data_IF_172694713269
#
_entry.id   IF_172694713269
#
_cell.length_a   1.000
_cell.length_b   1.000
_cell.length_c   1.000
_cell.angle_alpha   90.00
_cell.angle_beta   90.00
_cell.angle_gamma   90.00
#
_symmetry.space_group_name_H-M   'P 1'
#
loop_
_entity.id
_entity.type
_entity.pdbx_description
1 polymer ?
#
# COMPACT_ATOMS: atom_id res chain seq x y z
N UNK A 1 11.11 18.13 -65.18
CA UNK A 1 12.60 17.48 -65.93
C UNK A 1 13.34 17.01 -64.44
N UNK A 2 13.86 15.60 -64.47
CA UNK A 2 14.18 15.16 -65.25
C UNK A 2 13.97 13.54 -64.73
N UNK A 3 13.35 12.37 -65.60
CA UNK A 3 13.12 11.08 -64.90
C UNK A 3 14.12 10.36 -64.82
N UNK A 4 14.31 9.30 -63.74
CA UNK A 4 14.49 8.31 -63.61
C UNK A 4 14.03 7.27 -63.28
N UNK A 5 13.65 5.96 -64.36
CA UNK A 5 13.69 5.11 -64.66
C UNK A 5 13.29 3.34 -63.85
N UNK A 6 12.33 3.18 -63.81
CA UNK A 6 12.79 1.64 -62.99
C UNK A 6 13.49 0.50 -63.63
N UNK A 7 14.01 -0.26 -62.56
CA UNK A 7 14.79 -1.54 -63.17
C UNK A 7 13.58 -3.19 -62.20
N UNK A 8 13.63 -3.19 -62.82
CA UNK A 8 12.38 -4.53 -61.81
C UNK A 8 13.32 -5.62 -62.23
N UNK A 9 14.45 -5.84 -61.13
CA UNK A 9 15.27 -7.58 -61.75
C UNK A 9 14.20 -8.63 -60.94
N UNK A 10 13.54 -9.54 -61.84
CA UNK A 10 12.95 -10.56 -61.62
C UNK A 10 13.75 -11.66 -60.96
N UNK A 11 13.66 -12.07 -59.79
CA UNK A 11 13.92 -13.60 -59.61
C UNK A 11 13.77 -14.59 -59.55
N UNK A 12 13.94 -15.36 -60.63
CA UNK A 12 13.40 -16.59 -61.25
C UNK A 12 13.60 -17.80 -59.81
N UNK A 13 12.68 -17.68 -58.93
CA UNK A 13 12.17 -19.47 -58.56
C UNK A 13 12.81 -20.26 -58.61
N UNK A 14 13.87 -21.21 -58.56
CA UNK A 14 14.29 -22.66 -58.71
C UNK A 14 13.48 -23.34 -57.66
N UNK A 15 12.39 -23.97 -58.13
CA UNK A 15 11.53 -25.40 -57.47
C UNK A 15 12.71 -26.16 -57.48
N UNK A 16 13.54 -26.39 -56.06
CA UNK A 16 13.81 -27.45 -55.85
C UNK A 16 12.84 -29.01 -55.26
N UNK A 17 13.00 -30.06 -56.03
CA UNK A 17 12.00 -30.74 -56.14
C UNK A 17 12.35 -31.37 -54.48
N UNK A 18 11.12 -31.30 -53.85
CA UNK A 18 10.59 -32.23 -52.37
C UNK A 18 11.59 -33.72 -52.87
N UNK A 19 11.49 -34.30 -53.89
CA UNK A 19 12.22 -35.53 -53.60
C UNK A 19 13.62 -35.84 -53.83
N UNK A 20 14.39 -35.09 -54.08
CA UNK A 20 15.99 -34.72 -53.53
C UNK A 20 16.65 -34.64 -52.72
N UNK A 21 15.31 -33.71 -51.59
CA UNK A 21 15.58 -33.50 -50.29
C UNK A 21 15.28 -35.14 -49.34
N UNK A 22 14.70 -35.87 -49.66
CA UNK A 22 14.75 -37.22 -48.94
C UNK A 22 15.78 -38.10 -49.39
N UNK A 23 16.46 -38.17 -50.33
CA UNK A 23 17.32 -39.11 -50.94
C UNK A 23 18.84 -38.53 -50.13
N UNK A 24 18.89 -37.73 -50.05
CA UNK A 24 20.15 -36.83 -49.06
C UNK A 24 20.06 -37.26 -47.82
N UNK A 25 19.16 -37.56 -47.59
CA UNK A 25 18.58 -38.08 -45.34
C UNK A 25 18.83 -39.30 -45.56
N UNK A 26 19.05 -39.46 -46.58
CA UNK A 26 19.12 -41.83 -46.14
C UNK A 26 20.56 -42.37 -46.51
N UNK A 27 21.38 -41.32 -46.29
CA UNK A 27 22.94 -41.84 -46.72
C UNK A 27 23.63 -41.55 -45.56
N UNK A 28 23.21 -40.84 -44.41
CA UNK A 28 24.17 -40.38 -43.29
C UNK A 28 23.60 -40.57 -41.88
N UNK A 29 22.29 -41.56 -42.26
CA UNK A 29 21.60 -41.87 -40.93
C UNK A 29 21.98 -43.08 -39.63
N UNK A 30 23.03 -43.20 -39.18
CA UNK A 30 23.44 -44.24 -38.35
C UNK A 30 23.85 -43.89 -37.25
N UNK A 31 24.54 -42.64 -37.13
CA UNK A 31 24.95 -42.82 -35.72
C UNK A 31 24.64 -41.22 -34.95
N UNK A 32 23.64 -40.45 -35.10
CA UNK A 32 23.29 -39.13 -34.88
C UNK A 32 21.40 -39.81 -34.18
N UNK A 33 20.85 -40.56 -33.67
CA UNK A 33 19.33 -40.82 -33.41
C UNK A 33 19.40 -41.32 -32.17
N UNK A 34 20.41 -41.07 -31.02
CA UNK A 34 20.00 -41.73 -29.59
C UNK A 34 20.08 -40.47 -28.35
N UNK A 35 19.90 -39.05 -29.36
CA UNK A 35 19.77 -37.75 -28.78
C UNK A 35 18.36 -36.51 -29.02
N UNK A 36 17.40 -37.71 -29.45
CA UNK A 36 16.23 -37.01 -29.76
C UNK A 36 15.34 -38.35 -29.45
N UNK A 37 14.52 -37.05 -27.66
CA UNK A 37 13.06 -38.01 -27.24
C UNK A 37 13.93 -38.29 -25.78
N UNK A 38 14.65 -37.66 -25.17
CA UNK A 38 14.53 -37.59 -23.85
C UNK A 38 12.52 -37.08 -23.55
N UNK A 39 11.39 -37.47 -23.24
CA UNK A 39 10.66 -36.19 -22.76
C UNK A 39 11.60 -35.49 -21.81
N UNK A 40 11.54 -34.20 -22.02
CA UNK A 40 11.31 -33.44 -20.34
C UNK A 40 10.23 -33.62 -19.82
N UNK A 41 10.05 -34.70 -18.58
CA UNK A 41 9.11 -34.89 -17.37
C UNK A 41 9.57 -33.48 -16.76
N UNK A 42 8.89 -32.36 -17.43
CA UNK A 42 8.52 -31.40 -16.73
C UNK A 42 7.73 -32.30 -15.53
N UNK A 43 8.71 -31.79 -14.31
CA UNK A 43 8.09 -32.98 -13.03
C UNK A 43 7.33 -31.91 -12.55
N UNK A 44 5.79 -31.70 -12.77
CA UNK A 44 5.39 -30.78 -12.46
C UNK A 44 5.60 -30.55 -10.80
N UNK A 45 6.32 -29.28 -10.49
CA UNK A 45 7.19 -29.35 -8.91
C UNK A 45 5.46 -28.64 -8.42
N UNK A 46 5.44 -29.25 -7.28
CA UNK A 46 4.44 -29.78 -6.25
C UNK A 46 4.34 -27.62 -5.80
N UNK A 47 3.11 -27.04 -5.80
CA UNK A 47 3.22 -25.58 -5.81
C UNK A 47 3.33 -25.76 -4.14
N UNK A 48 4.30 -24.82 -3.93
CA UNK A 48 4.44 -24.01 -2.83
C UNK A 48 3.00 -23.43 -2.30
N UNK A 49 2.33 -23.12 -1.33
CA UNK A 49 1.44 -22.18 -0.56
C UNK A 49 2.17 -21.88 0.31
N UNK A 50 1.80 -20.37 0.57
CA UNK A 50 2.36 -19.77 1.85
C UNK A 50 0.80 -19.43 2.42
N UNK A 51 0.70 -19.80 3.72
CA UNK A 51 -0.55 -18.84 4.52
C UNK A 51 0.32 -17.86 5.02
N UNK A 52 -0.94 -16.76 4.68
CA UNK A 52 -0.88 -15.13 4.72
C UNK A 52 -2.00 -14.76 5.58
N UNK A 53 -1.35 -14.54 7.01
CA UNK A 53 -2.75 -14.00 7.71
C UNK A 53 -2.88 -12.10 7.32
N UNK A 54 -3.74 -12.02 7.43
CA UNK A 54 -4.33 -10.52 6.83
C UNK A 54 -4.91 -9.61 8.26
N UNK A 55 -4.22 -8.34 8.42
CA UNK A 55 -5.23 -7.88 9.67
C UNK A 55 -6.48 -7.46 9.48
N UNK A 56 -7.14 -7.14 8.39
CA UNK A 56 -8.24 -7.14 7.65
C UNK A 56 -9.37 -8.05 7.38
N UNK A 57 -10.70 -7.79 7.21
CA UNK A 57 -11.59 -9.31 7.40
C UNK A 57 -11.90 -9.92 5.71
N UNK A 58 -13.28 -10.42 5.36
CA UNK A 58 -13.67 -10.87 4.67
C UNK A 58 -13.41 -9.85 3.26
N UNK A 59 -13.16 -10.39 1.78
CA UNK A 59 -13.05 -9.37 0.45
C UNK A 59 -14.02 -8.87 0.35
N UNK A 60 -15.57 -9.10 0.56
CA UNK A 60 -16.81 -8.20 0.05
C UNK A 60 -17.28 -6.89 1.00
N UNK A 61 -16.68 -6.98 2.05
CA UNK A 61 -16.73 -5.83 3.38
C UNK A 61 -15.42 -5.17 3.41
N UNK A 62 -14.47 -5.74 2.99
CA UNK A 62 -13.14 -4.99 3.25
C UNK A 62 -12.12 -4.55 2.03
N UNK A 63 -11.99 -3.33 1.64
CA UNK A 63 -11.03 -3.24 0.41
C UNK A 63 -9.16 -3.47 0.32
N UNK A 64 -9.03 -3.96 1.59
CA UNK A 64 -7.89 -4.14 2.08
C UNK A 64 -7.50 -5.60 1.94
N UNK A 65 -8.46 -6.17 2.16
CA UNK A 65 -8.29 -7.60 2.11
C UNK A 65 -8.83 -8.15 0.66
N UNK A 66 -9.45 -7.71 -0.27
CA UNK A 66 -9.34 -7.62 -2.01
C UNK A 66 -8.17 -7.35 -2.47
N UNK A 67 -6.80 -5.98 -2.09
CA UNK A 67 -6.01 -5.85 -2.48
C UNK A 67 -5.03 -6.98 -2.01
N UNK A 68 -5.15 -7.24 -0.66
CA UNK A 68 -4.12 -8.26 -0.50
C UNK A 68 -4.71 -9.68 -1.27
N UNK A 69 -6.12 -10.12 -1.53
CA UNK A 69 -6.20 -11.27 -2.30
C UNK A 69 -5.59 -10.97 -4.08
N UNK A 70 -5.45 -9.46 -4.15
CA UNK A 70 -5.08 -9.21 -5.77
C UNK A 70 -3.57 -9.55 -5.85
N UNK A 71 -2.54 -9.12 -4.60
CA UNK A 71 -1.56 -9.16 -4.76
C UNK A 71 -1.08 -11.37 -5.00
N UNK A 72 -1.56 -11.85 -3.93
CA UNK A 72 -1.93 -13.30 -3.77
C UNK A 72 -2.00 -13.94 -5.41
N UNK A 73 -3.13 -13.60 -6.67
CA UNK A 73 -3.22 -13.82 -7.67
C UNK A 73 -2.12 -13.43 -8.38
N UNK A 74 -1.72 -11.86 -8.38
CA UNK A 74 -0.29 -11.84 -8.82
C UNK A 74 0.78 -13.12 -9.10
N UNK A 75 1.21 -13.19 -7.54
CA UNK A 75 2.34 -14.07 -7.25
C UNK A 75 1.90 -15.54 -7.80
N UNK A 76 0.66 -15.99 -8.07
CA UNK A 76 0.21 -17.08 -8.49
C UNK A 76 0.68 -16.56 -9.60
N UNK A 77 -0.10 -15.84 -10.46
CA UNK A 77 0.43 -15.78 -11.95
C UNK A 77 1.59 -15.74 -12.83
N UNK A 78 2.59 -14.62 -12.03
CA UNK A 78 3.96 -14.85 -12.35
C UNK A 78 4.88 -15.96 -12.35
N UNK A 79 4.28 -16.76 -11.53
CA UNK A 79 4.68 -17.91 -10.58
C UNK A 79 4.19 -19.22 -11.96
N UNK A 80 3.30 -18.90 -12.71
CA UNK A 80 2.97 -20.08 -13.31
C UNK A 80 2.25 -21.22 -12.89
N UNK A 81 1.72 -21.09 -11.42
CA UNK A 81 0.82 -21.36 -10.22
C UNK A 81 1.74 -22.14 -9.70
N UNK A 82 2.98 -22.27 -9.48
CA UNK A 82 4.08 -22.93 -8.65
C UNK A 82 4.38 -22.47 -7.65
N UNK A 83 3.69 -21.00 -7.12
CA UNK A 83 3.95 -20.24 -6.22
C UNK A 83 2.49 -19.70 -5.52
N UNK A 84 1.88 -20.33 -4.44
CA UNK A 84 0.32 -19.71 -4.10
C UNK A 84 0.53 -19.22 -2.87
N UNK A 85 -0.54 -18.15 -2.73
CA UNK A 85 -0.88 -16.94 -1.35
C UNK A 85 -2.28 -17.66 -1.03
N UNK A 86 -2.14 -18.48 0.19
CA UNK A 86 -3.48 -18.49 1.03
C UNK A 86 -3.92 -17.69 2.19
N UNK A 87 -4.98 -16.43 1.45
CA UNK A 87 -5.17 -15.30 2.40
C UNK A 87 -6.01 -15.88 3.23
N UNK A 88 -5.40 -15.67 4.42
CA UNK A 88 -6.73 -15.88 6.10
C UNK A 88 -7.09 -14.26 6.00
N UNK A 89 -8.53 -14.06 6.62
CA UNK A 89 -8.72 -12.89 7.12
C UNK A 89 -8.54 -12.25 8.44
N UNK A 90 -8.95 -11.51 9.00
CA UNK A 90 -8.53 -11.20 10.62
C UNK A 90 -9.13 -12.39 11.57
N UNK A 91 -8.17 -12.37 12.75
CA UNK A 91 -8.48 -12.97 13.58
C UNK A 91 -9.27 -15.11 13.36
N UNK A 92 -8.46 -15.32 11.88
CA UNK A 92 -8.66 -16.49 11.45
C UNK A 92 -7.37 -17.26 12.28
N UNK A 93 -5.98 -16.70 12.32
CA UNK A 93 -5.32 -17.39 13.42
C UNK A 93 -4.97 -16.90 14.02
N UNK A 94 -4.40 -15.37 14.02
CA UNK A 94 -4.04 -14.24 14.72
C UNK A 94 -4.81 -13.16 15.33
N UNK A 95 -4.47 -12.46 16.17
CA UNK A 95 -5.74 -10.65 16.31
C UNK A 95 -4.59 -10.14 15.34
N UNK A 96 -4.98 -8.95 15.13
CA UNK A 96 -4.29 -7.76 14.29
C UNK A 96 -2.97 -7.34 15.29
N UNK A 97 -2.84 -7.43 16.14
CA UNK A 97 -1.52 -7.10 17.13
C UNK A 97 -0.63 -8.26 17.27
N UNK A 98 -0.56 -9.39 17.04
CA UNK A 98 0.07 -10.49 17.04
C UNK A 98 0.44 -11.17 15.79
N UNK A 99 0.42 -10.53 14.37
CA UNK A 99 0.34 -10.54 13.40
C UNK A 99 2.28 -10.75 13.37
N UNK A 100 2.97 -9.68 13.56
CA UNK A 100 4.57 -9.33 13.41
C UNK A 100 4.98 -10.45 13.90
N UNK A 101 4.94 -10.57 15.42
CA UNK A 101 5.04 -11.89 16.19
C UNK A 101 5.03 -13.16 15.59
N UNK A 102 3.58 -13.07 14.97
CA UNK A 102 3.68 -14.78 14.23
C UNK A 102 4.17 -15.19 13.16
N UNK A 103 4.04 -13.77 12.45
CA UNK A 103 4.87 -14.12 11.37
C UNK A 103 6.34 -14.59 11.83
N UNK A 104 7.20 -13.74 12.74
CA UNK A 104 8.44 -13.40 13.13
C UNK A 104 8.74 -15.15 13.49
N UNK A 105 8.05 -15.52 14.06
CA UNK A 105 8.33 -17.06 15.05
C UNK A 105 7.39 -18.36 13.98
N UNK A 106 7.25 -17.88 12.76
CA UNK A 106 6.49 -19.06 12.09
C UNK A 106 5.07 -19.42 12.26
N UNK A 107 4.32 -18.65 13.24
CA UNK A 107 2.75 -19.25 13.33
C UNK A 107 2.27 -19.25 11.93
N UNK A 108 2.18 -18.41 10.97
CA UNK A 108 2.02 -18.18 9.74
C UNK A 108 3.19 -18.05 9.16
N UNK A 109 3.02 -18.35 7.38
CA UNK A 109 4.45 -18.01 6.74
C UNK A 109 4.66 -16.85 6.53
N UNK A 110 3.47 -16.19 6.12
CA UNK A 110 3.40 -14.44 5.82
C UNK A 110 2.24 -13.33 6.93
N UNK A 111 2.40 -12.06 6.63
CA UNK A 111 1.19 -11.19 7.13
C UNK A 111 0.69 -9.84 6.57
N UNK A 112 -0.06 -9.90 6.15
CA UNK A 112 -0.46 -8.08 5.83
C UNK A 112 -1.14 -7.51 6.74
N UNK A 113 -0.37 -6.63 6.93
CA UNK A 113 -0.40 -5.45 7.52
C UNK A 113 -0.07 -4.31 7.71
N UNK A 114 0.27 -2.73 8.53
CA UNK A 114 0.65 -1.94 8.78
C UNK A 114 1.96 -1.55 9.83
N UNK A 115 3.29 -1.47 9.01
CA UNK A 115 4.12 -1.07 10.55
C UNK A 115 3.60 -0.10 11.90
N UNK A 116 2.51 0.64 11.52
CA UNK A 116 1.80 1.63 12.49
C UNK A 116 1.56 0.96 13.65
N UNK A 117 0.79 -0.18 13.84
CA UNK A 117 0.68 -1.36 14.87
C UNK A 117 1.29 -2.06 15.68
N UNK A 118 3.09 -1.58 15.14
CA UNK A 118 4.09 -2.08 15.79
C UNK A 118 4.86 -0.59 16.78
N UNK A 119 4.09 0.20 16.59
CA UNK A 119 3.69 1.36 17.81
C UNK A 119 4.78 1.01 19.09
N UNK A 120 3.84 -0.18 19.58
CA UNK A 120 4.09 -0.07 21.24
C UNK A 120 5.27 -0.89 21.48
N UNK A 121 6.15 -1.61 20.34
CA UNK A 121 7.24 -1.79 20.09
C UNK A 121 8.67 -1.37 19.97
N UNK A 122 8.37 -0.33 19.42
CA UNK A 122 9.23 0.97 19.16
C UNK A 122 7.96 2.15 18.03
N UNK A 123 8.12 3.15 18.31
CA UNK A 123 7.41 4.09 18.07
C UNK A 123 8.35 5.12 16.23
N UNK A 124 9.71 4.02 16.00
CA UNK A 124 10.16 4.36 14.79
C UNK A 124 9.28 3.48 13.75
N UNK A 125 8.56 2.31 14.00
CA UNK A 125 8.66 1.67 13.64
C UNK A 125 6.94 2.15 12.55
N UNK A 126 6.06 3.24 13.19
CA UNK A 126 5.30 4.14 12.15
C UNK A 126 5.19 4.94 11.05
N UNK A 127 7.22 5.69 10.94
CA UNK A 127 7.90 6.52 10.37
C UNK A 127 7.96 5.63 8.62
N UNK A 128 7.25 4.56 8.65
CA UNK A 128 7.53 3.52 7.59
C UNK A 128 6.06 3.89 6.58
N UNK A 129 5.09 3.95 7.45
CA UNK A 129 3.89 4.03 6.92
C UNK A 129 2.60 4.98 7.60
N UNK A 130 2.96 5.66 8.22
CA UNK A 130 1.91 6.57 9.01
C UNK A 130 3.02 7.69 9.83
N UNK A 131 3.78 8.04 9.15
CA UNK A 131 4.73 9.01 9.70
C UNK A 131 4.27 10.58 8.91
N UNK A 132 4.95 11.47 9.31
CA UNK A 132 5.17 12.91 9.11
C UNK A 132 5.42 13.48 7.27
N UNK A 133 4.41 14.02 7.26
CA UNK A 133 4.27 14.11 5.36
C UNK A 133 5.53 14.64 5.02
N UNK A 134 6.30 15.50 5.40
CA UNK A 134 7.24 16.43 4.50
C UNK A 134 7.29 17.09 3.14
N UNK A 135 5.86 17.12 2.65
CA UNK A 135 5.26 17.24 1.60
C UNK A 135 4.89 15.85 0.81
N UNK A 136 5.19 14.51 1.72
CA UNK A 136 5.43 13.32 0.76
C UNK A 136 3.79 13.11 0.83
N UNK A 137 3.47 12.49 -0.04
CA UNK A 137 2.40 11.47 -0.31
C UNK A 137 2.95 9.85 -0.12
N UNK A 138 2.11 9.01 -0.05
CA UNK A 138 2.54 7.18 0.29
C UNK A 138 3.12 6.93 -0.75
N UNK A 139 2.96 7.93 -2.47
CA UNK A 139 4.14 7.13 -3.65
C UNK A 139 5.74 7.82 -3.55
N UNK A 140 5.55 8.91 -2.50
CA UNK A 140 7.01 9.72 -2.26
C UNK A 140 7.43 9.09 -1.37
N UNK A 141 7.16 8.40 -0.22
CA UNK A 141 7.30 7.83 0.83
C UNK A 141 8.04 6.16 0.25
N UNK A 142 7.12 5.48 -0.59
CA UNK A 142 7.51 4.74 -1.08
C UNK A 142 9.16 4.72 -2.19
N UNK A 143 9.37 5.77 -2.91
CA UNK A 143 10.16 6.16 -3.14
C UNK A 143 11.58 6.51 -2.50
N UNK A 144 11.41 6.91 -0.81
CA UNK A 144 12.12 7.01 -0.20
C UNK A 144 12.55 5.99 0.31
N UNK A 145 11.78 4.62 0.43
CA UNK A 145 11.94 3.47 1.13
C UNK A 145 13.16 2.65 -0.28
N UNK A 146 12.55 2.57 -1.13
CA UNK A 146 13.33 2.18 -2.75
C UNK A 146 14.57 2.68 -2.91
N UNK A 147 14.67 4.13 -3.01
CA UNK A 147 16.26 5.08 -3.37
C UNK A 147 16.25 5.80 -2.81
N UNK A 148 15.88 6.14 -1.61
CA UNK A 148 16.25 6.95 0.03
C UNK A 148 16.73 6.30 0.91
N UNK A 149 16.80 5.02 0.87
CA UNK A 149 17.99 4.56 2.26
C UNK A 149 17.09 3.83 3.14
N UNK A 150 15.39 4.36 3.43
CA UNK A 150 14.68 3.30 3.67
C UNK A 150 14.50 1.76 4.02
N UNK A 151 14.44 1.17 2.89
CA UNK A 151 15.24 -0.70 3.28
C UNK A 151 16.07 -0.93 4.51
N UNK A 152 17.10 -0.47 4.36
CA UNK A 152 18.33 -0.54 5.48
C UNK A 152 18.18 -0.10 6.77
N UNK A 153 16.98 1.54 6.71
CA UNK A 153 16.67 1.84 8.27
C UNK A 153 15.06 1.04 8.42
N UNK A 154 14.69 0.10 7.48
CA UNK A 154 13.16 -0.29 8.02
C UNK A 154 14.09 -1.35 9.13
N UNK A 155 15.47 -2.57 7.79
CA UNK A 155 16.30 -3.70 8.39
C UNK A 155 16.47 -3.29 9.87
N UNK A 156 17.17 -1.87 10.24
CA UNK A 156 17.55 -1.87 11.49
C UNK A 156 16.35 -1.38 12.63
N UNK A 157 15.17 -1.19 12.05
CA UNK A 157 13.97 -1.17 12.95
C UNK A 157 13.05 -2.52 13.61
N UNK A 158 13.29 -3.89 12.43
CA UNK A 158 13.29 -5.01 12.69
C UNK A 158 13.82 -5.57 13.71
N UNK A 159 15.34 -5.23 13.67
CA UNK A 159 16.33 -5.65 14.96
C UNK A 159 16.06 -4.77 15.90
N UNK A 160 15.95 -3.67 16.06
CA UNK A 160 15.28 -3.31 17.03
C UNK A 160 14.07 -3.52 17.90
N UNK A 161 13.27 -3.99 17.08
CA UNK A 161 11.49 -4.66 17.82
C UNK A 161 11.97 -6.19 17.71
N UNK A 162 13.39 -6.21 17.30
CA UNK A 162 13.29 -7.97 17.73
C UNK A 162 12.56 -8.97 16.53
N UNK A 163 12.09 -8.60 15.80
CA UNK A 163 11.19 -9.14 14.69
C UNK A 163 12.29 -9.81 13.90
N UNK A 164 12.04 -11.22 13.01
CA UNK A 164 12.62 -11.68 12.25
C UNK A 164 11.79 -12.14 11.03
N UNK A 165 11.40 -11.37 10.26
CA UNK A 165 10.84 -11.61 8.77
C UNK A 165 11.54 -11.03 7.55
N UNK A 166 11.31 -10.77 6.69
CA UNK A 166 11.52 -9.77 5.25
C UNK A 166 10.37 -9.79 4.88
N UNK A 167 10.08 -8.10 4.74
CA UNK A 167 9.18 -6.80 4.80
C UNK A 167 9.21 -6.52 3.03
N UNK A 168 7.92 -6.05 2.72
CA UNK A 168 8.10 -5.78 0.72
C UNK A 168 6.92 -4.54 1.42
N UNK A 169 6.92 -3.04 1.76
CA UNK A 169 6.30 -2.11 1.31
C UNK A 169 5.39 -2.16 0.30
N UNK A 170 4.05 -2.25 0.90
CA UNK A 170 3.25 -2.54 -1.21
C UNK A 170 1.80 -1.36 -0.68
N UNK A 171 1.25 -1.09 -1.79
CA UNK A 171 -0.42 -0.79 -1.74
C UNK A 171 -0.37 0.22 -0.98
N UNK A 172 0.53 1.59 -1.82
CA UNK A 172 0.51 3.06 -0.92
C UNK A 172 -1.34 3.70 -1.26
N UNK A 173 -1.03 4.39 -0.52
CA UNK A 173 -2.57 4.81 -0.25
C UNK A 173 -2.86 6.15 -0.30
N UNK A 174 -3.80 7.00 -0.47
CA UNK A 174 -4.12 8.45 -0.65
C UNK A 174 -4.39 8.67 0.48
N UNK A 175 -4.28 9.87 1.24
CA UNK A 175 -4.22 10.73 2.15
C UNK A 175 -5.16 9.95 3.28
N UNK A 176 -5.27 10.03 4.34
CA UNK A 176 -6.59 9.79 5.24
C UNK A 176 -7.31 10.71 5.43
N UNK A 177 -8.86 10.72 5.07
CA UNK A 177 -9.82 11.42 5.71
C UNK A 177 -9.45 11.81 7.25
N UNK A 178 -9.38 13.03 7.99
CA UNK A 178 -10.20 13.30 9.54
C UNK A 178 -10.48 12.38 10.02
N UNK A 179 -11.59 11.91 9.17
CA UNK A 179 -12.69 10.95 9.64
C UNK A 179 -14.09 11.18 10.22
N UNK A 180 -14.74 10.87 10.99
CA UNK A 180 -16.11 11.28 11.32
C UNK A 180 -16.35 11.53 12.67
N UNK A 181 -17.03 13.09 12.52
CA UNK A 181 -17.51 13.74 13.81
C UNK A 181 -18.84 14.07 14.27
N UNK A 182 -19.39 14.18 15.57
CA UNK A 182 -20.53 14.45 15.70
C UNK A 182 -21.21 15.47 15.28
N UNK A 183 -20.38 16.65 14.54
CA UNK A 183 -20.97 17.90 14.59
C UNK A 183 -19.58 18.34 13.02
N UNK A 184 -20.00 19.18 11.94
CA UNK A 184 -19.09 19.90 11.16
C UNK A 184 -17.86 20.59 12.10
N UNK A 185 -16.73 20.71 11.47
CA UNK A 185 -16.06 21.18 12.22
C UNK A 185 -15.61 22.70 11.19
N UNK A 186 -15.58 23.72 12.50
CA UNK A 186 -15.21 24.76 11.96
C UNK A 186 -14.01 25.86 12.13
N UNK A 187 -13.00 25.34 13.16
CA UNK A 187 -12.00 25.66 13.56
C UNK A 187 -11.79 24.67 15.11
N UNK A 188 -10.23 24.83 15.25
CA UNK A 188 -9.10 23.94 16.52
C UNK A 188 -10.14 24.04 17.50
N UNK A 189 -11.06 24.97 18.23
CA UNK A 189 -12.00 25.12 19.21
C UNK A 189 -12.46 23.82 19.15
N UNK A 190 -13.08 23.68 17.88
CA UNK A 190 -14.42 22.24 17.79
C UNK A 190 -13.83 21.06 18.36
N UNK A 191 -12.45 20.64 18.37
CA UNK A 191 -11.98 19.30 18.53
C UNK A 191 -11.44 19.32 19.69
N UNK A 192 -11.16 20.56 20.22
CA UNK A 192 -10.80 20.68 22.05
C UNK A 192 -11.18 19.14 23.00
N UNK A 193 -10.47 18.71 23.51
CA UNK A 193 -11.00 17.85 25.05
C UNK A 193 -11.92 16.43 23.94
N UNK A 194 -12.08 16.28 22.87
CA UNK A 194 -12.77 15.20 22.05
C UNK A 194 -12.14 14.51 22.33
N UNK A 195 -13.25 12.80 22.30
CA UNK A 195 -12.35 11.78 22.51
C UNK A 195 -12.09 10.78 21.30
N UNK A 196 -10.85 11.26 20.66
CA UNK A 196 -11.25 10.41 19.74
C UNK A 196 -10.30 8.94 19.25
N UNK A 197 -10.40 8.39 18.41
CA UNK A 197 -9.85 7.15 17.81
C UNK A 197 -8.63 7.45 16.54
N UNK A 198 -7.77 6.76 16.91
CA UNK A 198 -6.69 7.04 16.30
C UNK A 198 -5.10 5.44 16.33
N UNK A 199 -4.55 5.85 15.66
CA UNK A 199 -3.46 4.54 15.83
C UNK A 199 -2.11 5.32 15.73
N UNK A 200 -0.85 4.51 16.16
CA UNK A 200 0.18 5.07 15.78
C UNK A 200 0.76 5.93 16.31
N UNK A 201 1.82 6.79 15.58
CA UNK A 201 2.40 8.40 16.12
C UNK A 201 1.27 9.53 16.19
N UNK A 202 0.35 9.55 14.87
CA UNK A 202 -0.70 9.69 14.79
C UNK A 202 -1.76 10.09 16.30
N UNK A 203 -1.18 9.13 17.45
CA UNK A 203 -2.09 9.53 18.92
C UNK A 203 -1.32 10.81 19.54
N UNK A 204 -0.25 10.97 19.14
CA UNK A 204 0.74 11.33 19.89
C UNK A 204 0.36 13.08 19.32
N UNK A 205 0.05 13.21 17.93
CA UNK A 205 -0.25 14.73 17.20
C UNK A 205 -1.04 14.92 17.75
N UNK A 206 -2.69 14.08 17.59
CA UNK A 206 -3.85 14.79 18.25
C UNK A 206 -3.41 14.88 19.70
N UNK A 207 -3.08 13.95 20.32
CA UNK A 207 -3.09 14.32 21.87
C UNK A 207 -2.08 16.18 22.06
N UNK A 208 -1.31 16.36 21.25
CA UNK A 208 -0.80 17.60 20.84
C UNK A 208 -1.65 18.88 20.11
N UNK A 209 -2.29 18.58 20.08
CA UNK A 209 -3.22 19.66 19.51
C UNK A 209 -4.92 19.68 20.56
N UNK A 210 -4.50 19.19 21.71
CA UNK A 210 -5.87 18.76 22.81
C UNK A 210 -6.93 18.06 22.30
N UNK A 211 -6.31 16.73 21.76
CA UNK A 211 -7.79 15.67 21.97
C UNK A 211 -7.09 14.52 22.94
N UNK A 212 -8.42 14.17 23.30
CA UNK A 212 -8.19 12.78 24.26
C UNK A 212 -8.34 11.46 23.35
N UNK A 213 -7.19 10.80 23.05
CA UNK A 213 -7.02 10.07 21.97
C UNK A 213 -7.20 8.71 23.04
N UNK A 214 -7.76 7.43 21.89
CA UNK A 214 -7.63 6.35 22.36
C UNK A 214 -7.56 5.12 20.89
N UNK A 215 -6.96 4.06 21.23
CA UNK A 215 -6.95 3.02 20.29
C UNK A 215 -7.73 2.34 20.42
N UNK A 216 -8.11 1.81 19.49
CA UNK A 216 -9.24 0.63 19.14
C UNK A 216 -9.06 0.31 17.98
N UNK A 217 -9.34 -1.47 17.81
CA UNK A 217 -9.21 -1.61 16.91
C UNK A 217 -10.34 -1.67 15.72
N UNK A 218 -10.49 -1.54 14.50
CA UNK A 218 -11.48 -1.43 13.74
C UNK A 218 -12.77 -2.02 13.70
N UNK A 219 -12.89 -3.02 13.96
CA UNK A 219 -14.16 -3.50 14.05
C UNK A 219 -14.88 -3.12 15.28
N UNK A 220 -14.16 -2.10 16.42
CA UNK A 220 -14.46 -1.42 17.69
C UNK A 220 -15.28 -0.24 17.33
N UNK A 221 -15.13 0.38 16.34
CA UNK A 221 -15.02 2.23 16.00
C UNK A 221 -16.09 2.31 16.07
N UNK A 222 -16.92 1.38 15.66
CA UNK A 222 -18.40 2.08 15.05
C UNK A 222 -19.67 1.61 16.13
N UNK A 223 -19.11 0.36 16.95
CA UNK A 223 -19.96 0.18 18.38
C UNK A 223 -19.51 1.50 19.44
N UNK A 224 -18.26 1.97 19.36
CA UNK A 224 -17.46 2.82 19.99
C UNK A 224 -18.60 4.40 19.85
N UNK A 225 -18.09 4.99 19.06
CA UNK A 225 -19.21 5.73 18.32
C UNK A 225 -20.69 6.03 18.34
N UNK A 226 -21.63 4.31 18.30
CA UNK A 226 -22.76 4.55 18.87
C UNK A 226 -22.75 4.26 20.20
N UNK A 227 -22.36 4.17 21.43
CA UNK A 227 -22.09 4.18 22.80
C UNK A 227 -22.10 5.46 23.17
N UNK A 228 -21.24 5.89 22.14
CA UNK A 228 -20.44 7.58 23.00
C UNK A 228 -19.06 7.53 23.87
N UNK A 229 -19.15 6.07 24.01
CA UNK A 229 -17.15 5.79 24.43
C UNK A 229 -15.95 7.12 23.42
N UNK A 230 -16.51 7.19 22.36
CA UNK A 230 -15.73 8.21 22.04
C UNK A 230 -16.45 8.90 21.23
N UNK A 231 -16.24 10.16 20.41
CA UNK A 231 -17.23 11.35 19.98
C UNK A 231 -16.29 11.62 18.60
N UNK A 232 -15.29 11.17 18.09
CA UNK A 232 -15.01 10.69 16.81
C UNK A 232 -13.45 10.15 16.22
N UNK A 233 -13.61 9.42 14.77
CA UNK A 233 -13.15 8.66 15.07
C UNK A 233 -12.46 8.68 13.26
N UNK A 234 -10.89 8.41 12.60
CA UNK A 234 -10.79 7.60 11.56
C UNK A 234 -10.62 6.16 11.71
N UNK A 235 -10.47 5.55 9.92
CA UNK A 235 -10.02 4.42 10.53
C UNK A 235 -9.61 4.35 9.14
N UNK A 236 -9.82 4.68 7.75
CA UNK A 236 -8.68 4.99 6.21
C UNK A 236 -9.75 5.83 5.30
N UNK A 237 -10.59 4.93 4.80
CA UNK A 237 -11.05 5.74 3.76
C UNK A 237 -12.60 5.43 3.42
N UNK A 238 -13.34 6.43 2.68
CA UNK A 238 -14.33 6.24 1.89
C UNK A 238 -15.02 4.91 2.05
N UNK A 239 -14.02 3.97 1.07
CA UNK A 239 -14.78 2.58 1.30
C UNK A 239 -14.95 1.63 2.08
N UNK A 240 -13.75 1.60 3.16
CA UNK A 240 -13.51 1.02 4.13
C UNK A 240 -15.03 1.46 5.05
N UNK A 241 -14.82 2.85 5.53
CA UNK A 241 -15.55 3.33 6.11
C UNK A 241 -17.16 2.98 6.37
N UNK A 242 -17.36 3.45 4.91
CA UNK A 242 -19.09 2.61 4.59
C UNK A 242 -19.32 1.45 4.93
N UNK A 243 -18.31 0.82 4.79
CA UNK A 243 -18.45 -0.86 5.04
C UNK A 243 -18.99 -0.99 6.49
N UNK A 244 -18.43 -0.49 7.41
CA UNK A 244 -18.21 -0.48 8.70
C UNK A 244 -19.37 0.56 9.06
N UNK A 245 -20.40 0.68 8.39
CA UNK A 245 -21.72 1.76 8.94
C UNK A 245 -20.54 2.87 9.36
N UNK A 246 -20.45 3.34 9.03
CA UNK A 246 -19.42 4.57 9.68
C UNK A 246 -20.71 5.77 9.72
N UNK A 247 -21.70 5.50 8.48
CA UNK A 247 -22.56 6.61 8.24
C UNK A 247 -24.01 6.57 8.69
N UNK A 248 -23.80 5.55 9.94
CA UNK A 248 -24.98 5.21 10.77
C UNK A 248 -24.88 5.87 12.07
N UNK A 249 -23.97 5.98 12.52
CA UNK A 249 -23.40 6.95 13.79
C UNK A 249 -22.49 8.40 13.46
N UNK A 250 -22.72 8.47 12.14
CA UNK A 250 -22.23 10.01 12.37
C UNK A 250 -22.48 10.29 10.82
N UNK A 251 -22.88 12.05 10.41
CA UNK A 251 -23.40 12.57 8.85
C UNK A 251 -21.80 12.70 8.82
N UNK A 252 -21.73 13.65 8.99
CA UNK A 252 -20.24 14.89 9.10
C UNK A 252 -18.73 14.29 8.82
N UNK A 253 -18.49 14.20 7.85
CA UNK A 253 -16.84 13.34 7.33
C UNK A 253 -15.81 14.46 6.78
N UNK A 254 -14.92 14.55 7.65
CA UNK A 254 -13.76 15.63 7.42
C UNK A 254 -12.55 15.05 6.26
N UNK A 255 -12.75 15.75 5.58
CA UNK A 255 -11.91 14.87 4.74
C UNK A 255 -10.08 15.61 4.81
N UNK A 256 -9.18 15.21 3.84
CA UNK A 256 -7.50 15.55 4.09
C UNK A 256 -7.03 16.02 5.35
N UNK A 257 -5.89 15.20 5.79
CA UNK A 257 -5.40 15.20 7.75
C UNK A 257 -3.62 14.95 6.91
N UNK A 258 -3.08 15.80 8.28
CA UNK A 258 -1.69 15.78 8.19
C UNK A 258 -1.87 14.43 9.31
N UNK A 259 -2.87 13.82 9.84
CA UNK A 259 -2.01 12.83 11.03
C UNK A 259 -2.00 11.43 10.59
N UNK A 260 -2.14 11.16 9.54
CA UNK A 260 -1.90 10.11 8.64
C UNK A 260 -2.31 10.49 6.83
N UNK A 261 -0.78 11.47 6.74
CA UNK A 261 -1.12 12.31 5.29
C UNK A 261 -0.83 10.47 4.44
N UNK A 262 -0.24 9.48 4.62
CA UNK A 262 0.37 8.65 4.04
C UNK A 262 0.32 7.65 4.91
N UNK A 263 0.35 6.52 3.72
CA UNK A 263 0.19 4.88 4.67
C UNK A 263 0.19 4.03 3.52
N UNK A 264 1.49 2.80 3.82
CA UNK A 264 1.14 1.87 3.29
C UNK A 264 1.45 0.30 4.35
N UNK A 265 0.69 -0.34 3.01
CA UNK A 265 0.99 -1.60 3.75
C UNK A 265 2.83 -2.39 4.00
N UNK A 266 2.08 -3.24 4.92
CA UNK A 266 3.45 -4.51 4.92
C UNK A 266 2.78 -5.66 4.15
N UNK A 267 3.63 -6.35 3.26
CA UNK A 267 3.50 -7.87 3.36
C UNK A 267 5.20 -8.51 3.99
N UNK A 268 4.50 -9.22 4.68
CA UNK A 268 5.81 -9.80 5.94
C UNK A 268 5.93 -11.07 5.62
N UNK A 269 7.15 -11.94 5.16
CA UNK A 269 7.40 -13.29 5.04
C UNK A 269 8.35 -13.74 6.47
N UNK A 270 7.82 -15.06 7.45
CA UNK A 270 8.56 -15.15 8.05
C UNK A 270 10.17 -15.99 7.18
N UNK A 271 11.29 -15.11 7.87
CA UNK A 271 12.57 -15.44 7.12
C UNK A 271 13.20 -16.70 6.91
N UNK A 272 13.27 -17.35 7.58
CA UNK A 272 13.85 -18.88 7.36
C UNK A 272 12.48 -19.78 6.17
N UNK A 273 10.98 -19.42 6.05
CA UNK A 273 10.46 -19.72 5.11
C UNK A 273 11.29 -19.03 3.52
N UNK A 274 10.92 -17.60 3.92
CA UNK A 274 11.09 -17.05 2.85
C UNK A 274 12.24 -17.25 1.60
N UNK A 275 13.48 -17.33 2.79
CA UNK A 275 15.01 -18.13 2.31
C UNK A 275 14.87 -19.44 2.07
N UNK A 276 14.06 -20.03 1.93
CA UNK A 276 13.99 -21.71 1.77
C UNK A 276 13.62 -21.87 0.66
N UNK A 277 12.81 -20.86 -0.25
CA UNK A 277 12.16 -20.95 -1.34
C UNK A 277 13.32 -20.46 -2.56
N UNK A 278 13.19 -21.48 -3.82
CA UNK A 278 13.97 -20.91 -4.83
C UNK A 278 14.16 -19.27 -4.98
N UNK A 279 15.20 -18.74 -5.57
CA UNK A 279 15.55 -17.31 -5.68
C UNK A 279 14.49 -16.37 -7.01
N UNK A 280 13.62 -17.60 -7.78
CA UNK A 280 13.06 -17.31 -8.51
C UNK A 280 11.45 -16.91 -7.83
N UNK A 281 10.92 -18.03 -6.83
CA UNK A 281 10.06 -17.29 -6.21
C UNK A 281 9.89 -16.29 -5.36
N UNK A 282 11.37 -15.90 -4.70
CA UNK A 282 11.43 -15.03 -3.95
C UNK A 282 11.60 -13.48 -4.81
N UNK A 283 11.85 -13.27 -6.24
CA UNK A 283 11.98 -12.30 -7.11
C UNK A 283 10.50 -12.27 -7.15
N UNK A 284 9.59 -13.08 -7.54
CA UNK A 284 8.46 -13.30 -7.59
C UNK A 284 7.33 -12.45 -6.86
N UNK A 285 7.60 -12.75 -5.27
CA UNK A 285 6.93 -12.14 -4.52
C UNK A 285 7.23 -10.53 -4.39
N UNK A 286 8.53 -9.94 -4.52
CA UNK A 286 9.05 -8.92 -4.83
C UNK A 286 8.53 -8.13 -5.51
N UNK A 287 8.94 -8.34 -7.03
CA UNK A 287 8.22 -7.70 -7.85
C UNK A 287 6.79 -8.09 -8.04
N UNK A 288 5.59 -8.95 -7.09
CA UNK A 288 4.17 -8.91 -7.50
C UNK A 288 4.25 -7.88 -5.99
N UNK A 289 4.84 -7.57 -5.14
CA UNK A 289 4.89 -6.06 -4.17
C UNK A 289 4.74 -4.91 -5.38
N UNK A 290 5.42 -4.87 -5.82
CA UNK A 290 5.96 -3.39 -6.58
C UNK A 290 4.92 -3.67 -7.64
N UNK A 291 4.67 -4.42 -8.41
CA UNK A 291 3.09 -4.43 -9.48
C UNK A 291 1.83 -4.09 -8.57
N UNK A 292 1.68 -4.40 -7.44
CA UNK A 292 0.73 -4.07 -6.62
C UNK A 292 0.70 -2.58 -6.27
N UNK A 293 1.85 -1.97 -6.32
CA UNK A 293 1.91 -0.72 -5.78
C UNK A 293 1.18 0.23 -6.95
N UNK A 294 1.16 -0.18 -7.67
CA UNK A 294 0.61 0.89 -9.16
C UNK A 294 -0.95 0.34 -9.04
N UNK A 295 -1.06 -0.30 -9.46
CA UNK A 295 -2.80 -0.91 -9.55
C UNK A 295 -3.81 -0.80 -8.25
N UNK A 296 -2.92 -1.00 -6.90
CA UNK A 296 -4.04 -0.85 -5.79
C UNK A 296 -4.21 0.39 -5.77
N UNK A 297 -3.08 1.61 -6.18
CA UNK A 297 -3.23 3.03 -5.80
C UNK A 297 -4.28 3.66 -6.72
N UNK A 298 -4.41 2.89 -7.92
CA UNK A 298 -5.37 3.46 -9.02
C UNK A 298 -7.33 2.65 -8.81
N UNK A 299 -6.88 1.68 -8.37
CA UNK A 299 -8.00 1.08 -7.58
C UNK A 299 -8.68 1.88 -6.25
N UNK A 300 -7.93 2.13 -5.19
CA UNK A 300 -8.35 2.84 -4.42
C UNK A 300 -8.74 4.32 -4.82
N UNK A 301 -7.88 5.07 -5.58
CA UNK A 301 -8.38 6.05 -6.01
C UNK A 301 -10.05 6.48 -7.04
N UNK A 302 -10.17 5.49 -7.37
CA UNK A 302 -11.95 5.26 -8.38
C UNK A 302 -12.89 4.59 -7.26
N UNK A 303 -12.44 3.81 -6.32
CA UNK A 303 -13.41 3.13 -5.36
C UNK A 303 -13.41 4.47 -4.34
N UNK A 304 -12.69 4.78 -3.53
CA UNK A 304 -12.72 5.79 -2.97
C UNK A 304 -14.14 7.03 -3.28
N UNK A 305 -13.37 7.64 -4.33
CA UNK A 305 -14.45 8.57 -5.06
C UNK A 305 -15.38 8.09 -4.97
N UNK A 306 -15.38 6.95 -5.66
CA UNK A 306 -17.35 6.20 -6.11
C UNK A 306 -18.09 5.78 -4.44
N UNK A 307 -16.90 5.84 -3.76
CA UNK A 307 -18.29 5.31 -2.13
C UNK A 307 -17.85 6.70 -1.71
N UNK A 308 -16.92 7.35 -1.44
CA UNK A 308 -17.45 8.73 -1.39
C UNK A 308 -18.85 9.44 -1.60
N UNK A 309 -19.36 9.45 -2.82
CA UNK A 309 -20.23 10.27 -3.67
C UNK A 309 -21.41 9.43 -3.20
N UNK A 310 -21.45 8.01 -3.09
CA UNK A 310 -22.65 7.51 -2.32
C UNK A 310 -22.80 7.47 -1.21
N UNK A 311 -21.43 7.62 -0.28
CA UNK A 311 -22.07 8.27 1.21
C UNK A 311 -22.17 9.64 1.19
N UNK A 312 -22.45 10.63 0.39
CA UNK A 312 -22.91 11.76 -0.15
C UNK A 312 -24.24 11.60 -0.07
N UNK A 313 -24.38 11.03 -1.22
CA UNK A 313 -25.95 11.36 -2.40
C UNK A 313 -26.58 9.68 -1.98
N UNK A 314 -26.64 8.48 -1.29
CA UNK A 314 -27.68 7.84 -1.04
C UNK A 314 -27.54 7.71 0.51
N UNK A 315 -26.37 8.54 1.10
CA UNK A 315 -26.47 8.10 2.96
C UNK A 315 -26.38 9.32 3.36
N UNK A 316 -26.87 10.49 2.92
CA UNK A 316 -26.83 11.99 3.29
C UNK A 316 -25.68 12.80 4.02
N UNK A 317 -24.64 11.77 3.58
CA UNK A 317 -23.21 12.06 4.78
C UNK A 317 -23.00 13.71 3.77
N UNK A 318 -22.38 14.66 5.20
CA UNK A 318 -21.61 16.11 5.25
C UNK A 318 -20.58 15.71 4.73
N UNK A 319 -19.44 15.51 3.68
CA UNK A 319 -18.27 16.08 3.22
C UNK A 319 -17.59 17.09 3.19
N UNK A 320 -16.95 17.63 3.96
CA UNK A 320 -16.06 18.98 4.12
C UNK A 320 -14.54 18.66 4.09
N UNK A 321 -13.47 19.38 3.59
CA UNK A 321 -12.49 19.92 3.77
C UNK A 321 -12.09 19.73 5.35
N UNK A 322 -10.87 19.30 5.95
CA UNK A 322 -10.64 19.71 7.23
C UNK A 322 -10.37 21.29 7.43
N UNK A 323 -10.56 22.27 8.32
CA UNK A 323 -10.41 23.79 8.63
C UNK A 323 -8.79 23.66 8.86
N UNK A 324 -8.04 24.76 8.37
CA UNK A 324 -7.19 24.78 7.93
C UNK A 324 -6.18 24.90 9.30
N UNK A 325 -6.62 25.86 10.28
CA UNK A 325 -6.22 26.20 11.30
C UNK A 325 -5.96 24.54 12.54
N UNK A 326 -7.09 23.85 11.86
CA UNK A 326 -6.19 22.36 12.22
C UNK A 326 -5.35 21.87 12.17
N UNK A 327 -5.51 21.67 10.23
CA UNK A 327 -3.97 21.34 9.66
C UNK A 327 -2.82 22.21 10.38
N UNK A 328 -2.57 23.56 10.21
CA UNK A 328 -1.62 24.23 10.52
C UNK A 328 -1.02 23.68 12.06
N UNK A 329 -2.23 23.82 13.25
CA UNK A 329 -1.77 23.09 14.18
C UNK A 329 -1.45 21.20 13.98
N UNK A 330 -2.10 20.57 13.44
CA UNK A 330 -1.35 19.50 13.17
C UNK A 330 -0.02 19.54 12.87
N UNK A 331 0.36 20.04 12.10
CA UNK A 331 1.85 20.85 11.42
C UNK A 331 3.23 21.06 12.78
N UNK A 332 2.43 21.79 13.18
CA UNK A 332 3.34 22.10 14.89
C UNK A 332 3.41 20.89 15.77
N UNK A 333 2.14 20.22 16.05
CA UNK A 333 2.16 18.84 16.63
C UNK A 333 3.24 18.10 16.21
N UNK A 334 3.31 17.90 14.93
CA UNK A 334 4.13 16.73 14.11
C UNK A 334 5.85 17.37 14.76
N UNK A 335 6.31 18.80 14.57
CA UNK A 335 7.33 19.23 14.90
C UNK A 335 7.87 18.46 16.56
N UNK A 336 6.64 18.74 17.39
CA UNK A 336 6.98 18.96 18.68
C UNK A 336 7.24 16.98 18.76
N UNK A 337 6.14 16.62 18.34
CA UNK A 337 6.31 15.03 18.24
C UNK A 337 7.63 14.52 17.97
N UNK A 338 8.25 14.79 16.51
CA UNK A 338 9.36 14.51 16.14
C UNK A 338 10.18 14.87 16.87
N UNK A 339 11.08 16.10 17.44
CA UNK A 339 11.55 16.60 18.59
C UNK A 339 11.48 15.61 19.79
N UNK A 340 10.95 15.42 20.09
CA UNK A 340 10.09 14.39 21.35
C UNK A 340 10.88 13.69 21.22
N UNK A 341 10.60 12.41 19.98
CA UNK A 341 11.10 11.14 19.66
C UNK A 341 12.65 10.65 19.31
N UNK A 342 13.07 11.73 18.51
CA UNK A 342 14.37 12.14 18.39
C UNK A 342 15.55 12.10 18.70
N UNK A 343 15.17 13.24 20.24
CA UNK A 343 15.66 13.25 21.47
C UNK A 343 15.34 12.22 22.29
N UNK A 344 14.78 10.84 22.17
CA UNK A 344 15.07 9.58 23.10
C UNK A 344 15.28 8.45 22.10
N UNK A 345 15.17 8.61 20.69
CA UNK A 345 15.58 7.37 20.32
C UNK A 345 16.47 7.91 18.86
N UNK A 346 17.29 7.05 18.80
CA UNK A 346 18.68 7.76 18.17
C UNK A 346 18.33 6.81 16.59
N UNK A 347 17.73 6.05 16.57
CA UNK A 347 17.21 5.31 15.50
C UNK A 347 16.03 5.69 14.74
N UNK A 348 15.21 6.74 15.65
CA UNK A 348 13.77 7.35 15.89
C UNK A 348 14.07 8.29 14.18
N UNK A 349 15.63 9.20 15.12
CA UNK A 349 16.18 10.46 14.61
C UNK A 349 16.34 10.07 13.74
N UNK A 350 17.88 8.70 13.13
CA UNK A 350 18.21 8.63 11.78
C UNK A 350 17.06 8.53 10.97
N UNK A 351 16.01 8.04 11.31
CA UNK A 351 15.24 7.72 10.13
C UNK A 351 14.59 9.15 9.90
N UNK A 352 14.34 10.13 10.73
CA UNK A 352 13.53 11.19 10.69
C UNK A 352 14.80 12.06 9.77
N UNK A 353 15.92 12.10 10.19
CA UNK A 353 16.74 12.69 9.27
C UNK A 353 16.69 12.42 7.93
N UNK A 354 17.04 11.13 7.87
CA UNK A 354 16.76 10.33 6.19
C UNK A 354 15.60 11.14 5.43
N UNK A 355 14.71 10.74 5.97
CA UNK A 355 13.87 11.11 5.50
C UNK A 355 13.49 12.47 5.21
N UNK A 356 13.90 13.57 6.02
CA UNK A 356 14.11 15.18 5.63
C UNK A 356 14.94 15.02 4.69
N UNK A 357 16.11 14.84 4.44
CA UNK A 357 17.00 14.23 3.73
C UNK A 357 16.56 13.97 2.10
N UNK A 358 15.64 13.45 1.78
CA UNK A 358 15.55 13.21 0.85
C UNK A 358 14.09 13.85 0.44
N UNK A 359 13.29 14.10 1.20
CA UNK A 359 12.26 15.32 0.86
C UNK A 359 12.21 16.80 0.25
N UNK A 360 13.57 17.11 1.28
CA UNK A 360 14.22 18.15 0.85
C UNK A 360 14.85 18.42 -0.82
N UNK A 361 15.17 17.33 -0.92
CA UNK A 361 15.68 17.10 -2.67
C UNK A 361 14.25 16.44 -3.57
N UNK A 362 13.63 15.50 -3.21
CA UNK A 362 12.43 15.19 -4.26
C UNK A 362 11.59 16.03 -3.97
N UNK A 363 11.35 16.49 -2.79
CA UNK A 363 9.69 17.55 -3.23
C UNK A 363 10.52 18.78 -3.62
N UNK A 364 11.34 19.16 -3.42
CA UNK A 364 11.80 20.64 -3.97
C UNK A 364 11.56 20.44 -5.30
N UNK A 365 12.29 19.16 -6.13
CA UNK A 365 12.28 19.15 -7.72
C UNK A 365 10.07 19.08 -7.96
N UNK A 366 9.47 18.45 -7.40
CA UNK A 366 7.91 18.05 -7.76
C UNK A 366 7.29 19.33 -7.17
N UNK A 367 7.69 20.00 -6.41
CA UNK A 367 6.94 21.50 -6.01
C UNK A 367 7.30 22.56 -7.28
N UNK A 368 8.34 22.56 -7.40
CA UNK A 368 8.74 23.63 -8.57
C UNK A 368 8.39 22.81 -10.33
N UNK A 369 8.59 21.58 -10.26
CA UNK A 369 8.14 20.88 -12.01
C UNK A 369 6.60 21.00 -12.00
N UNK A 370 5.92 19.92 -10.71
CA UNK A 370 4.78 19.60 -11.15
C UNK A 370 4.07 21.32 -10.97
N UNK A 371 2.54 21.15 -11.98
CA UNK A 371 1.60 22.30 -11.74
C UNK A 371 0.56 21.99 -10.63
N UNK A 372 -0.04 23.12 -10.26
CA UNK A 372 -1.15 23.00 -9.70
C UNK A 372 -2.27 22.40 -10.04
N UNK A 373 -2.49 20.90 -9.91
CA UNK A 373 -3.53 20.42 -10.79
C UNK A 373 -5.28 21.33 -10.55
N UNK A 374 -4.58 21.45 -9.39
CA UNK A 374 -5.99 22.54 -8.79
C UNK A 374 -6.86 23.51 -9.40
N UNK A 375 -5.81 23.87 -10.49
CA UNK A 375 -5.87 24.85 -11.53
C UNK A 375 -6.59 24.45 -13.01
N UNK A 376 -6.32 23.68 -12.97
CA UNK A 376 -6.58 22.95 -14.36
C UNK A 376 -8.01 22.14 -13.69
N UNK A 377 -8.47 21.82 -12.78
CA UNK A 377 -9.81 21.19 -12.23
C UNK A 377 -10.64 22.39 -11.90
N UNK A 378 -10.25 23.51 -11.35
CA UNK A 378 -11.30 24.38 -11.14
C UNK A 378 -12.00 25.35 -12.42
N UNK A 379 -10.90 25.30 -13.58
CA UNK A 379 -10.46 25.92 -15.04
C UNK A 379 -11.78 25.24 -15.31
N UNK A 380 -12.12 23.54 -15.37
CA UNK A 380 -12.99 22.89 -15.68
C UNK A 380 -14.26 23.03 -15.63
N UNK A 381 -14.62 22.39 -13.81
CA UNK A 381 -15.09 21.69 -13.24
C UNK A 381 -15.79 22.51 -12.18
N UNK A 382 -14.99 24.27 -11.58
CA UNK A 382 -15.49 25.09 -10.75
C UNK A 382 -14.84 23.83 -9.06
N UNK A 383 -15.25 24.51 -8.31
CA UNK A 383 -14.83 24.29 -7.06
C UNK A 383 -15.01 22.75 -6.50
N UNK A 384 -14.02 21.96 -6.05
CA UNK A 384 -14.21 20.91 -6.10
C UNK A 384 -15.50 20.65 -4.79
N UNK A 385 -15.77 21.23 -4.00
CA UNK A 385 -16.29 21.15 -2.57
C UNK A 385 -18.09 21.00 -3.16
N UNK A 386 -18.25 22.67 -4.61
CA UNK A 386 -19.57 22.57 -5.29
C UNK A 386 -20.31 21.63 -6.57
N UNK A 387 -18.74 20.07 -7.15
CA UNK A 387 -18.93 19.48 -8.03
C UNK A 387 -19.95 18.07 -7.73
N UNK A 388 -21.07 18.55 -8.29
CA UNK A 388 -21.95 17.09 -7.85
C UNK A 388 -21.28 16.23 -9.15
N UNK A 389 -21.19 15.41 -8.62
CA UNK A 389 -20.94 14.05 -9.08
C UNK A 389 -22.05 12.93 -9.60
#
# INVERSE_FOLDING_TARGET
>A
MTKLKNEVTSLESKKTSRRKFFKAAAATGAVAATALAMPNISVAQSAVTLKMQSAWGPADADPFFTMNKQYAQKVEALSGGTLKIEVLPVNAVLKTAEIADGVSTGVVDAGHTVTAYWYGKNPASSLFGTGPSYGFSSQELMGWIEYGGGRALYEETLKATKLDYVGFFAMPMPAQPFGWFKKELKSLADIKGMKYRTVGLATNVLQGIGMTVLQLPGGEIQPAMKTGLIDAAEFNNPSSDRNFGMQDVSKFYSLGSFHQSQEMFEIAFNRKKFESLSKHHQNILRIAAEAANTDNYWYALKRYSDDLNKLVTESGVKAFATPKDILAEQMKSWDKVIADFSAKDALFKKIVDSQKAYAKSVMKYLLLNQPDYSIAFRNTFGDPANVKV
#
